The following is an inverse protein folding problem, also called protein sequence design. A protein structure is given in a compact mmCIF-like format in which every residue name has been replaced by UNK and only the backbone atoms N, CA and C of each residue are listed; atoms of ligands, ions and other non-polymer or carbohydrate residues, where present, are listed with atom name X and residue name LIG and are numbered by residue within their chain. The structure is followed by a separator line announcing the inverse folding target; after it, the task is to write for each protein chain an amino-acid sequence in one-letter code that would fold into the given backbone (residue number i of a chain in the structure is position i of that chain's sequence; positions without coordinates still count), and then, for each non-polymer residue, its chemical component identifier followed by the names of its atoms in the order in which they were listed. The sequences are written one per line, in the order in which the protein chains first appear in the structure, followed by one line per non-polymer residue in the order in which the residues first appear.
data_IF_086316919927
#
_entry.id   IF_086316919927
#
_cell.length_a   1.000
_cell.length_b   1.000
_cell.length_c   1.000
_cell.angle_alpha   90.00
_cell.angle_beta   90.00
_cell.angle_gamma   90.00
#
_symmetry.space_group_name_H-M   'P 1'
#
loop_
_entity.id
_entity.type
_entity.pdbx_description
1 polymer ?
#
# COMPACT_ATOMS: atom_id res chain seq x y z
N UNK A 1 38.63 1.85 -40.40
CA UNK A 1 37.42 0.87 -39.75
C UNK A 1 36.24 1.78 -39.73
N UNK A 2 35.49 1.54 -40.92
CA UNK A 2 34.27 1.43 -41.35
C UNK A 2 33.27 0.59 -40.05
N UNK A 3 32.74 1.51 -39.21
CA UNK A 3 31.65 0.78 -37.92
C UNK A 3 30.54 0.35 -39.30
N UNK A 4 30.47 -1.06 -38.78
CA UNK A 4 29.40 -1.47 -39.72
C UNK A 4 27.63 -0.60 -38.72
N UNK A 5 27.04 0.28 -39.47
CA UNK A 5 25.84 0.48 -38.86
C UNK A 5 24.83 -0.55 -38.80
N UNK A 6 24.78 -1.07 -37.20
CA UNK A 6 23.93 -2.20 -37.31
C UNK A 6 22.78 -2.33 -38.35
N UNK A 7 21.82 -2.80 -38.61
CA UNK A 7 20.77 -2.68 -39.75
C UNK A 7 19.75 -2.29 -38.56
N UNK A 8 18.98 -1.39 -38.78
CA UNK A 8 17.59 -0.45 -37.37
C UNK A 8 17.01 -1.88 -37.23
N UNK A 9 17.12 -1.87 -35.83
CA UNK A 9 16.12 -3.22 -35.61
C UNK A 9 14.63 -2.83 -35.88
N UNK A 10 13.77 -3.53 -36.12
CA UNK A 10 12.39 -3.42 -36.55
C UNK A 10 11.20 -3.98 -35.31
N UNK A 11 11.49 -4.31 -34.14
CA UNK A 11 10.56 -4.29 -33.22
C UNK A 11 11.34 -4.28 -31.89
N UNK A 12 10.42 -3.77 -31.28
CA UNK A 12 10.67 -3.19 -29.70
C UNK A 12 11.38 -4.46 -28.72
N UNK A 13 12.62 -3.84 -27.76
CA UNK A 13 13.21 -4.86 -27.17
C UNK A 13 11.96 -5.42 -25.98
N UNK A 14 12.28 -6.01 -25.49
CA UNK A 14 11.83 -7.21 -24.37
C UNK A 14 13.13 -7.58 -23.15
N UNK A 15 12.52 -7.27 -21.74
CA UNK A 15 12.84 -7.44 -20.95
C UNK A 15 13.82 -9.12 -20.81
N UNK A 16 12.91 -10.09 -21.13
CA UNK A 16 14.04 -11.66 -21.61
C UNK A 16 14.92 -11.11 -22.37
N UNK A 17 15.14 -10.71 -23.67
CA UNK A 17 15.99 -10.57 -24.36
C UNK A 17 16.92 -9.89 -23.82
N UNK A 18 16.87 -8.87 -23.01
CA UNK A 18 17.87 -8.32 -22.34
C UNK A 18 19.04 -8.75 -21.48
N UNK A 19 17.71 -9.82 -20.60
CA UNK A 19 18.14 -10.76 -19.78
C UNK A 19 18.93 -11.66 -20.16
N UNK A 20 19.03 -12.22 -21.92
CA UNK A 20 19.75 -12.87 -22.16
C UNK A 20 21.11 -13.01 -22.33
N UNK A 21 21.18 -11.10 -22.34
CA UNK A 21 22.75 -10.52 -22.52
C UNK A 21 23.47 -10.31 -21.40
N UNK A 22 24.75 -11.15 -21.57
CA UNK A 22 25.76 -11.00 -20.92
C UNK A 22 25.75 -9.18 -19.76
N UNK A 23 26.12 -9.06 -18.46
CA UNK A 23 26.55 -7.64 -18.11
C UNK A 23 27.35 -6.95 -19.08
N UNK A 24 28.38 -7.58 -19.36
CA UNK A 24 29.64 -6.96 -20.33
C UNK A 24 29.25 -6.55 -21.48
N UNK A 25 27.66 -7.50 -22.06
CA UNK A 25 27.03 -7.07 -23.76
C UNK A 25 26.27 -6.03 -23.22
N UNK A 26 25.51 -5.52 -22.39
CA UNK A 26 24.61 -4.72 -22.07
C UNK A 26 25.42 -3.41 -22.01
N UNK A 27 26.59 -3.40 -21.01
CA UNK A 27 27.19 -1.97 -20.71
C UNK A 27 27.59 -1.62 -21.88
N UNK A 28 28.28 -2.75 -22.83
CA UNK A 28 28.87 -2.55 -24.18
C UNK A 28 28.15 -1.84 -25.16
N UNK A 29 26.66 -2.28 -25.04
CA UNK A 29 25.32 -1.57 -26.01
C UNK A 29 25.07 -0.35 -25.52
N UNK A 30 25.08 -0.04 -24.23
CA UNK A 30 24.74 1.40 -23.63
C UNK A 30 25.72 2.05 -24.06
N UNK A 31 26.67 1.81 -23.74
CA UNK A 31 27.85 2.40 -24.56
C UNK A 31 28.26 2.61 -25.71
N UNK A 32 27.78 2.04 -26.73
CA UNK A 32 27.49 2.35 -27.96
C UNK A 32 26.25 2.94 -28.36
N UNK A 33 24.72 2.96 -27.31
CA UNK A 33 23.93 4.41 -27.89
C UNK A 33 24.75 5.29 -26.61
N UNK A 34 26.04 5.72 -26.30
CA UNK A 34 26.42 7.08 -26.31
C UNK A 34 26.26 7.22 -24.68
N UNK A 35 25.93 6.25 -23.69
CA UNK A 35 25.54 6.32 -22.21
C UNK A 35 27.35 5.96 -22.07
N UNK A 36 27.92 6.98 -21.64
CA UNK A 36 28.98 6.66 -20.18
C UNK A 36 28.97 6.09 -19.07
N UNK A 37 28.80 4.68 -19.28
CA UNK A 37 28.50 3.57 -18.30
C UNK A 37 29.64 3.16 -17.33
N UNK A 38 29.99 3.60 -16.08
CA UNK A 38 30.84 3.12 -15.10
C UNK A 38 29.93 2.85 -13.74
N UNK A 39 30.32 1.46 -13.79
CA UNK A 39 29.83 0.88 -12.40
C UNK A 39 29.55 1.18 -11.08
N UNK A 40 31.01 2.27 -11.03
CA UNK A 40 31.10 2.78 -9.44
C UNK A 40 30.05 3.87 -9.19
N UNK A 41 30.16 4.74 -10.44
CA UNK A 41 28.52 6.11 -10.69
C UNK A 41 27.31 5.32 -10.97
N UNK A 42 27.23 4.02 -11.34
CA UNK A 42 25.54 3.37 -11.03
C UNK A 42 25.25 3.35 -9.95
N UNK A 43 26.40 2.12 -9.18
CA UNK A 43 25.85 1.81 -7.71
C UNK A 43 25.92 3.03 -6.98
N UNK A 44 26.25 3.88 -7.18
CA UNK A 44 25.75 5.63 -6.47
C UNK A 44 24.60 6.04 -6.99
N UNK A 45 24.05 6.04 -8.05
CA UNK A 45 23.07 6.39 -8.94
C UNK A 45 21.85 6.02 -8.80
N UNK A 46 22.17 4.19 -8.24
CA UNK A 46 20.40 3.39 -7.61
C UNK A 46 20.19 3.65 -6.05
N UNK A 47 21.42 4.53 -5.65
CA UNK A 47 20.94 5.19 -3.75
C UNK A 47 19.97 5.92 -4.29
N UNK A 48 19.85 7.28 -5.38
CA UNK A 48 19.27 8.27 -5.72
C UNK A 48 18.30 8.36 -6.14
N UNK A 49 18.27 7.42 -7.47
CA UNK A 49 16.82 7.37 -8.12
C UNK A 49 16.18 5.61 -7.76
N UNK A 50 14.38 5.97 -7.81
CA UNK A 50 13.65 4.92 -7.50
C UNK A 50 13.30 3.78 -8.21
N UNK A 51 13.63 4.33 -9.54
CA UNK A 51 13.28 3.88 -10.63
C UNK A 51 14.20 3.30 -11.81
N UNK A 52 14.40 2.54 -12.67
CA UNK A 52 15.35 2.37 -13.53
C UNK A 52 14.87 3.57 -14.77
N UNK A 53 13.57 3.58 -14.84
CA UNK A 53 12.71 4.47 -15.62
C UNK A 53 13.49 5.87 -15.95
N UNK A 54 13.44 6.22 -14.21
CA UNK A 54 14.03 8.06 -14.08
C UNK A 54 15.73 7.49 -14.44
N UNK A 55 16.36 6.73 -13.98
CA UNK A 55 17.76 7.01 -14.20
C UNK A 55 18.03 6.51 -15.73
N UNK A 56 17.57 6.11 -16.62
CA UNK A 56 17.54 6.53 -17.74
C UNK A 56 17.02 7.20 -18.23
N UNK A 57 16.05 8.33 -18.10
CA UNK A 57 15.89 9.54 -18.09
C UNK A 57 16.81 10.73 -17.86
N UNK A 58 18.05 10.33 -16.47
CA UNK A 58 18.57 11.08 -16.30
C UNK A 58 19.87 10.76 -17.21
N UNK A 59 19.70 9.70 -17.22
CA UNK A 59 20.82 9.25 -18.52
C UNK A 59 20.70 10.00 -19.96
N UNK A 60 19.50 10.31 -20.48
CA UNK A 60 19.40 10.89 -21.54
C UNK A 60 19.47 12.33 -21.88
N UNK A 61 18.97 13.29 -20.43
CA UNK A 61 19.67 14.49 -20.07
C UNK A 61 20.90 14.32 -19.98
N UNK A 62 21.82 13.88 -19.63
CA UNK A 62 23.06 14.27 -19.48
C UNK A 62 24.22 13.84 -20.23
N UNK A 63 23.79 12.45 -21.35
CA UNK A 63 25.08 12.10 -21.99
C UNK A 63 24.22 12.25 -23.78
N UNK A 64 24.92 12.42 -24.79
CA UNK A 64 24.62 12.17 -25.84
C UNK A 64 23.75 11.12 -26.44
N UNK A 65 22.86 10.71 -26.11
CA UNK A 65 21.99 9.35 -26.31
C UNK A 65 22.12 9.54 -27.60
N UNK A 66 22.12 8.13 -28.68
CA UNK A 66 21.96 7.82 -30.05
C UNK A 66 21.18 6.66 -30.29
N UNK A 67 20.45 6.11 -29.68
CA UNK A 67 19.42 5.37 -29.69
C UNK A 67 18.07 5.97 -29.77
N UNK A 68 17.75 5.51 -31.00
CA UNK A 68 16.60 5.88 -31.62
C UNK A 68 15.38 5.17 -31.77
N UNK A 69 14.23 5.55 -31.78
CA UNK A 69 12.88 4.19 -32.38
C UNK A 69 12.84 3.00 -31.19
N UNK A 70 12.66 2.15 -31.57
CA UNK A 70 12.93 0.44 -31.24
C UNK A 70 14.14 0.11 -30.30
N UNK A 71 15.24 0.91 -30.76
CA UNK A 71 16.03 1.06 -29.44
C UNK A 71 16.48 1.91 -28.70
N UNK A 72 15.22 3.07 -27.81
CA UNK A 72 15.15 3.59 -26.86
C UNK A 72 14.54 2.86 -25.68
N UNK A 73 14.10 1.77 -25.84
CA UNK A 73 13.36 0.64 -25.35
C UNK A 73 14.54 -0.07 -24.38
N UNK A 74 15.47 -0.09 -25.14
CA UNK A 74 16.88 -1.05 -24.44
C UNK A 74 17.36 0.05 -23.34
N UNK A 75 17.16 1.06 -23.35
CA UNK A 75 18.22 1.68 -22.39
C UNK A 75 17.34 1.50 -20.74
N UNK A 76 16.41 2.10 -20.68
CA UNK A 76 15.69 1.88 -19.83
C UNK A 76 15.93 0.08 -19.46
N UNK A 77 15.51 -0.86 -20.02
CA UNK A 77 15.60 -2.01 -20.03
C UNK A 77 17.01 -2.72 -19.58
N UNK A 78 17.77 -2.16 -20.03
CA UNK A 78 19.29 -2.05 -19.66
C UNK A 78 19.37 -2.01 -17.96
N UNK A 79 19.18 -0.76 -17.44
CA UNK A 79 18.92 -0.12 -16.60
C UNK A 79 18.48 -1.19 -15.40
N UNK A 80 17.25 -1.59 -15.87
CA UNK A 80 16.53 -2.83 -14.79
C UNK A 80 17.10 -4.07 -14.69
N UNK A 81 17.76 -4.66 -15.47
CA UNK A 81 18.45 -5.75 -15.96
C UNK A 81 20.01 -5.66 -15.14
N UNK A 82 20.47 -4.65 -15.03
CA UNK A 82 21.86 -4.06 -14.21
C UNK A 82 21.60 -3.92 -13.07
N UNK A 83 20.45 -3.04 -12.78
CA UNK A 83 19.97 -2.46 -11.60
C UNK A 83 20.10 -4.44 -10.29
N UNK A 84 19.57 -5.15 -10.77
CA UNK A 84 19.48 -6.41 -10.27
C UNK A 84 20.45 -7.15 -10.30
N UNK A 85 21.25 -6.68 -11.10
CA UNK A 85 22.82 -7.65 -11.28
C UNK A 85 23.47 -7.34 -10.51
N UNK A 86 24.03 -6.08 -10.68
CA UNK A 86 25.06 -5.22 -9.79
C UNK A 86 24.63 -4.35 -8.03
N UNK A 87 23.23 -4.21 -8.27
CA UNK A 87 22.77 -4.17 -6.77
C UNK A 87 21.58 -4.47 -6.35
N UNK A 88 22.02 -6.08 -6.24
CA UNK A 88 20.55 -7.07 -5.97
C UNK A 88 20.08 -6.11 -4.59
N UNK A 89 20.53 -6.06 -3.79
CA UNK A 89 20.33 -5.37 -2.32
C UNK A 89 19.36 -3.96 -1.97
N UNK A 90 19.54 -3.73 -3.37
CA UNK A 90 18.51 -2.37 -3.55
C UNK A 90 17.54 -2.19 -4.33
N UNK A 91 16.39 -2.59 -3.82
CA UNK A 91 15.14 -2.36 -4.57
C UNK A 91 14.39 -1.37 -5.35
N UNK A 92 14.50 -1.40 -6.29
CA UNK A 92 14.10 -0.24 -7.66
C UNK A 92 12.31 -0.19 -7.74
N UNK A 93 11.79 0.65 -8.22
CA UNK A 93 10.19 0.61 -8.45
C UNK A 93 9.54 -0.34 -9.02
N UNK A 94 10.15 -0.87 -10.37
CA UNK A 94 9.98 -2.01 -11.02
C UNK A 94 9.69 -3.30 -10.24
N UNK A 95 10.54 -3.47 -9.54
CA UNK A 95 10.89 -4.80 -9.03
C UNK A 95 9.78 -4.82 -7.85
N UNK A 96 9.57 -3.06 -7.16
CA UNK A 96 8.55 -3.24 -6.27
C UNK A 96 6.97 -3.55 -6.39
N UNK A 97 6.71 -2.91 -7.68
CA UNK A 97 5.77 -2.96 -8.97
C UNK A 97 5.38 -4.49 -9.21
N UNK A 98 6.38 -5.11 -9.70
CA UNK A 98 6.12 -6.60 -9.63
C UNK A 98 5.77 -7.02 -8.62
N UNK A 99 6.26 -6.53 -7.34
CA UNK A 99 5.96 -7.21 -6.14
C UNK A 99 4.47 -7.16 -6.18
N UNK A 100 3.54 -5.59 -5.60
CA UNK A 100 2.52 -5.24 -5.59
C UNK A 100 1.61 -6.26 -6.24
N UNK A 101 2.06 -6.34 -8.02
CA UNK A 101 1.34 -7.35 -8.42
C UNK A 101 0.83 -8.32 -8.45
N UNK A 102 2.48 -9.07 -7.73
CA UNK A 102 1.90 -10.12 -7.37
C UNK A 102 1.22 -10.76 -5.54
N UNK A 103 0.99 -9.43 -5.23
CA UNK A 103 0.01 -9.48 -4.15
C UNK A 103 -1.12 -9.21 -4.20
N UNK A 104 -1.61 -8.81 -5.32
CA UNK A 104 -3.36 -8.78 -5.68
C UNK A 104 -3.31 -9.71 -6.58
N UNK A 105 -2.15 -11.12 -7.08
CA UNK A 105 -2.75 -12.17 -7.76
C UNK A 105 -2.68 -12.93 -6.48
N UNK A 106 -2.05 -12.95 -5.41
CA UNK A 106 -2.39 -13.70 -4.34
C UNK A 106 -3.64 -13.81 -3.80
N UNK A 107 -3.98 -12.47 -3.56
CA UNK A 107 -5.42 -12.00 -3.04
C UNK A 107 -6.27 -12.76 -3.96
N UNK A 108 -6.32 -12.08 -5.34
CA UNK A 108 -7.31 -12.94 -6.68
C UNK A 108 -7.39 -15.09 -5.81
N UNK A 109 -6.26 -15.62 -6.09
CA UNK A 109 -6.07 -16.53 -5.61
C UNK A 109 -6.51 -16.94 -4.35
N UNK A 110 -6.95 -15.79 -3.67
CA UNK A 110 -7.77 -16.42 -2.47
C UNK A 110 -6.35 -17.15 -1.12
N UNK A 111 -5.38 -16.67 -1.44
CA UNK A 111 -4.00 -16.73 -0.87
C UNK A 111 -3.55 -15.54 0.31
N UNK A 112 -4.96 -15.17 1.16
CA UNK A 112 -4.28 -13.87 2.13
C UNK A 112 -3.40 -14.04 3.09
N UNK A 113 -3.01 -14.76 3.87
CA UNK A 113 -1.82 -15.18 4.19
C UNK A 113 -0.67 -14.73 3.86
N UNK A 114 -0.43 -15.52 2.29
CA UNK A 114 0.82 -15.30 1.63
C UNK A 114 0.62 -13.63 1.03
N UNK A 115 -0.25 -12.90 0.73
CA UNK A 115 -0.99 -11.82 0.40
C UNK A 115 0.02 -10.80 1.40
N UNK A 116 -1.03 -11.21 3.07
CA UNK A 116 -0.24 -10.12 3.65
C UNK A 116 1.19 -9.90 3.93
N UNK A 117 1.81 -11.33 4.13
CA UNK A 117 2.93 -11.36 4.20
C UNK A 117 4.03 -10.90 3.17
N UNK A 118 3.62 -10.85 1.71
CA UNK A 118 4.41 -10.38 0.82
C UNK A 118 4.17 -8.67 0.60
N UNK A 119 2.82 -8.05 0.89
CA UNK A 119 2.22 -6.93 1.44
C UNK A 119 3.03 -6.33 2.49
N UNK A 120 3.42 -6.61 3.57
CA UNK A 120 4.47 -6.14 4.98
C UNK A 120 5.26 -6.16 4.44
N UNK A 121 6.07 -7.41 3.61
CA UNK A 121 7.19 -6.90 2.77
C UNK A 121 7.54 -5.89 2.33
N UNK A 122 6.89 -5.31 1.05
CA UNK A 122 6.82 -4.56 0.25
C UNK A 122 6.60 -3.00 0.96
N UNK A 123 6.00 -3.16 2.10
CA UNK A 123 5.73 -1.83 3.40
C UNK A 123 7.28 -1.17 3.67
N UNK A 124 7.80 -2.72 4.43
CA UNK A 124 9.36 -2.25 5.06
C UNK A 124 10.38 -2.06 3.94
N UNK A 125 9.89 -2.13 2.31
CA UNK A 125 11.15 -1.61 1.15
C UNK A 125 10.58 -0.20 1.17
N UNK A 126 9.08 0.16 1.21
CA UNK A 126 8.95 1.84 0.75
C UNK A 126 9.03 2.85 1.94
N UNK A 127 8.86 2.23 3.21
CA UNK A 127 8.94 2.87 4.42
C UNK A 127 10.83 3.25 4.44
N UNK A 128 11.61 2.56 3.81
CA UNK A 128 13.09 3.32 3.56
C UNK A 128 13.52 4.35 2.92
N UNK A 129 12.17 4.51 1.80
CA UNK A 129 12.42 5.28 1.01
C UNK A 129 11.86 6.46 1.68
N UNK A 130 10.60 6.56 2.35
CA UNK A 130 10.45 8.18 3.10
C UNK A 130 11.24 8.66 3.80
N UNK A 131 11.57 10.20 3.68
CA UNK A 131 12.51 11.05 3.87
C UNK A 131 11.40 11.65 5.63
N UNK A 132 11.53 12.66 6.06
CA UNK A 132 11.37 13.37 7.68
C UNK A 132 10.28 13.73 7.39
N UNK A 133 10.28 14.71 5.89
CA UNK A 133 9.45 15.91 5.48
C UNK A 133 8.04 14.93 4.73
N UNK A 134 8.14 14.20 4.29
CA UNK A 134 7.16 13.32 3.30
C UNK A 134 6.15 12.82 4.98
N UNK A 135 5.40 13.72 5.12
CA UNK A 135 3.86 13.80 6.09
C UNK A 135 2.91 12.89 6.10
N UNK A 136 2.37 13.03 4.13
CA UNK A 136 0.93 12.25 3.77
C UNK A 136 1.65 11.27 2.71
N UNK A 137 0.60 10.01 2.98
CA UNK A 137 1.13 9.10 1.65
C UNK A 137 0.97 9.84 0.27
N UNK A 138 0.26 11.04 0.64
CA UNK A 138 0.12 11.74 -1.32
C UNK A 138 1.16 12.10 -1.43
N UNK A 139 2.15 13.06 -0.53
CA UNK A 139 3.72 13.47 -0.77
C UNK A 139 4.71 11.93 -1.28
N UNK A 140 3.95 10.90 -0.13
CA UNK A 140 4.97 10.09 -0.36
C UNK A 140 5.17 9.15 -2.02
N UNK A 141 3.62 9.60 -2.49
CA UNK A 141 3.37 8.51 -4.44
C UNK A 141 5.17 9.19 -4.95
N UNK A 142 5.39 10.34 -4.58
CA UNK A 142 6.51 10.55 -5.24
C UNK A 142 7.74 9.79 -5.30
N UNK A 143 8.28 8.53 -4.07
CA UNK A 143 8.84 7.89 -3.94
C UNK A 143 8.74 6.53 -4.49
N UNK A 144 7.73 6.30 -5.60
CA UNK A 144 7.57 4.94 -6.29
C UNK A 144 6.85 5.47 -7.15
N UNK A 145 7.22 4.76 -8.67
CA UNK A 145 6.35 4.77 -10.07
C UNK A 145 6.24 3.06 -10.20
N UNK A 146 4.87 3.36 -10.78
CA UNK A 146 4.87 1.70 -10.99
C UNK A 146 3.19 1.71 -11.64
N UNK A 147 2.38 0.45 -11.59
CA UNK A 147 0.92 0.48 -11.95
C UNK A 147 -0.12 0.64 -10.64
N UNK A 148 0.45 0.48 -9.66
CA UNK A 148 -0.82 0.98 -8.13
C UNK A 148 -0.21 2.23 -7.97
N UNK A 149 -1.22 2.92 -6.81
CA UNK A 149 -1.30 4.15 -6.24
C UNK A 149 -1.43 3.99 -4.63
N UNK A 150 -0.51 4.35 -4.25
CA UNK A 150 0.46 4.16 -2.88
C UNK A 150 -0.79 4.46 -1.70
N UNK A 151 -2.02 5.71 -2.14
CA UNK A 151 -3.06 6.63 -1.88
C UNK A 151 -3.67 4.65 -1.56
N UNK A 152 -4.31 4.22 -2.51
CA UNK A 152 -4.97 3.04 -2.44
C UNK A 152 -4.71 1.60 -1.92
N UNK A 153 -3.50 1.61 -2.34
CA UNK A 153 -2.61 0.21 -2.05
C UNK A 153 -2.49 0.47 -0.16
N UNK A 154 -2.22 1.56 0.51
CA UNK A 154 -1.85 1.22 1.77
C UNK A 154 -3.16 0.68 2.57
N UNK A 155 -4.29 1.51 1.83
CA UNK A 155 -5.72 0.82 2.12
C UNK A 155 -6.36 -0.74 2.06
N UNK A 156 -6.12 -0.62 0.49
CA UNK A 156 -6.15 -2.36 0.10
C UNK A 156 -5.01 -3.45 1.77
N UNK A 157 -3.64 -2.46 2.12
CA UNK A 157 -3.23 -3.63 3.25
C UNK A 157 -4.06 -3.37 4.38
N UNK A 158 -4.18 -2.24 4.76
CA UNK A 158 -4.87 -2.53 6.19
C UNK A 158 -6.22 -3.47 6.06
N UNK A 159 -6.95 -3.19 4.49
CA UNK A 159 -8.19 -4.12 4.79
C UNK A 159 -7.97 -5.42 4.93
N UNK A 160 -6.59 -6.01 4.27
CA UNK A 160 -6.22 -7.86 3.87
C UNK A 160 -6.02 -7.93 4.90
N UNK A 161 -5.10 -7.56 5.63
CA UNK A 161 -5.04 -7.69 7.07
C UNK A 161 -6.22 -8.04 8.07
N UNK A 162 -7.19 -7.03 7.73
CA UNK A 162 -8.37 -7.36 8.46
C UNK A 162 -9.19 -8.68 8.65
N UNK A 163 -9.08 -9.28 7.03
CA UNK A 163 -9.57 -10.19 6.20
C UNK A 163 -9.29 -11.68 6.42
N UNK A 164 -7.67 -11.58 7.04
CA UNK A 164 -6.70 -12.55 7.11
C UNK A 164 -6.98 -12.11 8.67
N UNK A 165 -7.01 -11.88 9.50
CA UNK A 165 -7.51 -11.26 11.04
C UNK A 165 -8.69 -12.22 11.13
N UNK A 166 -9.66 -12.67 10.58
CA UNK A 166 -10.79 -13.75 10.90
C UNK A 166 -10.55 -15.23 10.62
N UNK A 167 -9.46 -15.39 9.85
CA UNK A 167 -8.91 -16.81 9.72
C UNK A 167 -7.82 -17.40 11.06
N UNK A 168 -7.19 -16.11 11.41
CA UNK A 168 -6.03 -16.02 12.42
C UNK A 168 -5.54 -14.86 12.45
N UNK A 169 -6.15 -14.94 14.34
CA UNK A 169 -6.15 -13.47 14.93
C UNK A 169 -4.84 -12.53 14.92
N UNK A 170 -4.11 -13.73 15.01
CA UNK A 170 -2.10 -12.81 14.20
C UNK A 170 -2.74 -11.79 14.09
N UNK A 171 -3.39 -11.58 12.77
CA UNK A 171 -3.05 -10.74 11.67
C UNK A 171 -3.95 -9.43 12.76
N UNK A 172 -4.44 -9.23 13.40
CA UNK A 172 -5.32 -8.53 14.07
C UNK A 172 -4.15 -7.65 14.49
N UNK A 173 -3.72 -8.25 15.29
CA UNK A 173 -2.27 -7.70 16.07
C UNK A 173 -1.44 -7.18 15.04
N UNK A 174 -1.16 -7.43 13.55
CA UNK A 174 -0.13 -6.63 12.59
C UNK A 174 -1.18 -5.46 12.25
N UNK A 175 -2.44 -5.98 12.06
CA UNK A 175 -3.22 -4.29 11.24
C UNK A 175 -3.36 -3.73 12.51
N UNK A 176 -3.07 -3.79 13.56
CA UNK A 176 -3.01 -2.58 15.20
C UNK A 176 -2.05 -2.02 14.85
N UNK A 177 -0.82 -2.95 14.06
CA UNK A 177 0.49 -2.22 14.51
C UNK A 177 0.83 -1.57 13.24
N UNK A 178 0.10 -2.03 12.31
CA UNK A 178 0.24 -1.18 10.47
C UNK A 178 -0.54 -0.01 10.98
N UNK A 179 -1.87 0.16 11.24
CA UNK A 179 -2.56 1.30 11.66
C UNK A 179 -1.63 2.48 12.46
N UNK A 180 -1.18 2.43 13.30
CA UNK A 180 -0.29 2.93 14.60
C UNK A 180 0.91 3.55 13.71
N UNK A 181 1.43 2.76 12.77
CA UNK A 181 3.09 2.76 12.71
C UNK A 181 2.39 4.27 11.08
N UNK A 182 0.80 3.80 10.74
CA UNK A 182 1.06 4.47 9.41
C UNK A 182 0.48 6.20 10.44
N UNK A 183 -0.70 6.58 10.66
CA UNK A 183 -0.76 7.59 11.00
C UNK A 183 0.33 8.57 12.06
N UNK A 184 1.16 7.37 12.69
CA UNK A 184 2.19 8.32 13.28
C UNK A 184 3.25 8.62 12.12
N UNK A 185 3.66 8.00 11.40
CA UNK A 185 4.34 7.92 9.91
C UNK A 185 4.09 9.12 8.97
N UNK A 186 2.79 9.35 9.15
CA UNK A 186 2.10 9.62 8.13
C UNK A 186 0.98 10.71 8.33
N UNK A 187 1.22 12.07 9.19
CA UNK A 187 -0.15 12.45 10.11
C UNK A 187 -0.92 13.32 9.40
N UNK A 188 -0.51 14.22 8.37
CA UNK A 188 -0.72 14.65 7.61
C UNK A 188 -1.48 13.99 6.33
N UNK A 189 -1.37 12.82 5.95
CA UNK A 189 -2.31 12.06 5.30
C UNK A 189 -4.38 12.38 5.47
N UNK A 190 -4.94 12.44 3.99
CA UNK A 190 -5.88 12.95 4.32
C UNK A 190 -6.44 12.21 5.43
N UNK A 191 -7.92 13.31 5.67
CA UNK A 191 -8.54 13.16 7.46
C UNK A 191 -9.36 11.36 7.05
N UNK A 192 -10.18 11.26 5.72
CA UNK A 192 -10.65 9.83 5.86
C UNK A 192 -9.71 8.83 5.57
N UNK A 193 -8.95 8.98 5.53
CA UNK A 193 -7.47 7.62 5.63
C UNK A 193 -7.19 7.53 7.12
N UNK A 194 -6.67 8.89 7.32
CA UNK A 194 -6.83 8.32 9.40
C UNK A 194 -7.76 8.22 9.98
N UNK A 195 -9.04 8.34 9.51
CA UNK A 195 -10.01 8.10 10.20
C UNK A 195 -10.59 6.56 9.78
N UNK A 196 -9.90 5.72 8.91
CA UNK A 196 -10.39 4.73 8.41
C UNK A 196 -9.29 3.38 9.30
N UNK A 197 -7.78 4.10 8.70
CA UNK A 197 -6.81 3.79 9.97
C UNK A 197 -7.17 3.32 11.38
N UNK A 198 -7.66 4.81 12.20
CA UNK A 198 -8.02 4.90 13.44
C UNK A 198 -9.38 3.87 13.80
N UNK A 199 -9.89 3.39 13.03
CA UNK A 199 -11.16 2.60 13.00
C UNK A 199 -10.82 1.25 13.02
N UNK A 200 -9.83 0.81 11.92
CA UNK A 200 -9.36 -0.53 11.73
C UNK A 200 -8.32 -0.60 12.99
N UNK A 201 -7.95 -0.08 13.52
CA UNK A 201 -7.28 -0.29 14.88
C UNK A 201 -8.18 -0.85 15.86
N UNK A 202 -8.91 -0.01 15.74
CA UNK A 202 -10.24 -0.31 16.78
C UNK A 202 -11.08 -1.88 17.08
N UNK A 203 -11.71 -1.70 15.97
CA UNK A 203 -12.40 -2.28 15.68
C UNK A 203 -11.39 -4.04 15.74
N UNK A 204 -9.93 -4.13 15.32
CA UNK A 204 -8.88 -5.10 15.50
C UNK A 204 -8.96 -5.37 16.91
N UNK A 205 -8.95 -4.77 17.88
CA UNK A 205 -9.12 -4.68 19.47
C UNK A 205 -10.30 -5.45 19.91
N UNK A 206 -11.53 -5.55 19.14
CA UNK A 206 -12.58 -6.17 19.74
C UNK A 206 -12.17 -7.41 19.27
N UNK A 207 -12.00 -7.48 17.88
CA UNK A 207 -11.46 -8.98 17.21
C UNK A 207 -10.83 -9.80 17.77
N UNK A 208 -10.15 -9.45 18.60
CA UNK A 208 -8.77 -9.83 19.75
C UNK A 208 -9.37 -10.05 21.24
N UNK A 209 -10.71 -9.87 21.32
CA UNK A 209 -11.51 -9.49 22.78
C UNK A 209 -11.34 -8.60 23.74
N UNK A 210 -10.51 -7.45 23.43
CA UNK A 210 -10.13 -6.62 24.03
C UNK A 210 -10.54 -5.73 24.05
N UNK A 211 -12.09 -5.64 24.53
CA UNK A 211 -13.39 -4.97 24.66
C UNK A 211 -12.93 -3.12 25.06
N UNK A 212 -11.85 -3.39 25.97
CA UNK A 212 -12.01 -1.94 27.12
C UNK A 212 -11.09 -0.99 26.22
N UNK A 213 -9.82 -1.94 25.49
CA UNK A 213 -8.61 -1.04 24.35
C UNK A 213 -9.58 -0.16 23.41
N UNK A 214 -10.32 -1.36 22.70
CA UNK A 214 -11.54 -0.93 21.62
C UNK A 214 -12.19 0.08 21.45
N UNK A 215 -13.10 -0.04 23.10
CA UNK A 215 -13.94 1.53 23.57
C UNK A 215 -12.80 2.61 23.66
N UNK A 216 -12.14 2.05 24.25
CA UNK A 216 -11.06 3.55 24.59
C UNK A 216 -10.62 4.03 22.98
N UNK A 217 -10.47 3.45 22.20
CA UNK A 217 -9.76 3.57 20.79
C UNK A 217 -11.04 4.64 20.19
N UNK A 218 -12.07 4.06 19.70
CA UNK A 218 -13.58 4.63 19.10
C UNK A 218 -13.78 5.74 19.91
N UNK A 219 -13.37 5.90 21.69
CA UNK A 219 -13.88 7.38 22.20
C UNK A 219 -12.82 8.40 21.74
N UNK A 220 -11.50 7.68 21.45
CA UNK A 220 -10.27 9.09 21.02
C UNK A 220 -10.63 9.26 19.67
N UNK A 221 -11.86 8.45 18.75
CA UNK A 221 -11.73 8.77 17.38
C UNK A 221 -13.01 9.90 17.24
N UNK A 222 -13.91 9.63 17.68
CA UNK A 222 -14.70 10.31 18.28
C UNK A 222 -14.74 12.00 19.29
N UNK A 223 -14.30 11.63 20.26
CA UNK A 223 -13.24 12.73 20.14
C UNK A 223 -12.84 13.74 19.01
N UNK A 224 -11.78 13.32 18.92
CA UNK A 224 -11.00 13.87 17.51
C UNK A 224 -11.75 14.50 16.14
N UNK A 225 -12.60 13.72 15.97
CA UNK A 225 -13.47 13.61 14.83
C UNK A 225 -15.07 13.18 14.92
N UNK A 226 -15.85 14.24 16.14
CA UNK A 226 -17.21 14.03 16.37
C UNK A 226 -17.87 14.43 15.59
N UNK A 227 -17.61 15.44 14.41
CA UNK A 227 -18.57 15.17 13.25
C UNK A 227 -18.48 14.22 12.47
N UNK A 228 -17.78 13.38 12.68
CA UNK A 228 -17.30 11.99 11.66
C UNK A 228 -18.53 10.92 12.47
N UNK A 229 -19.89 10.87 11.17
CA UNK A 229 -20.51 9.81 11.49
C UNK A 229 -19.52 8.57 11.63
N UNK A 230 -18.83 8.12 11.33
CA UNK A 230 -18.07 6.56 11.11
C UNK A 230 -17.27 6.21 12.28
N UNK A 231 -16.94 7.09 13.39
CA UNK A 231 -16.37 6.61 14.15
C UNK A 231 -17.93 6.21 15.41
N UNK A 232 -18.91 6.66 14.82
CA UNK A 232 -19.95 6.26 16.17
C UNK A 232 -20.55 5.14 15.45
N UNK A 233 -20.66 4.40 14.02
CA UNK A 233 -21.25 3.85 13.62
C UNK A 233 -20.47 2.39 13.82
N UNK A 234 -18.72 2.82 13.23
CA UNK A 234 -17.85 1.77 13.90
C UNK A 234 -17.78 1.05 14.99
N UNK A 235 -18.01 2.13 16.01
CA UNK A 235 -18.42 1.75 17.56
C UNK A 235 -19.59 0.89 18.00
N UNK A 236 -20.61 1.07 17.62
CA UNK A 236 -21.98 0.87 17.46
C UNK A 236 -21.88 -1.07 17.03
N UNK A 237 -21.33 -0.66 15.86
CA UNK A 237 -21.12 -2.01 14.95
C UNK A 237 -20.78 -3.13 15.49
N UNK A 238 -19.35 -3.48 16.54
CA UNK A 238 -18.48 -3.74 17.24
C UNK A 238 -20.06 -4.56 18.30
N UNK A 239 -20.84 -4.02 19.13
CA UNK A 239 -21.77 -4.46 19.91
C UNK A 239 -22.83 -5.49 19.25
N UNK A 240 -22.95 -5.28 18.38
CA UNK A 240 -24.47 -6.26 17.86
C UNK A 240 -24.20 -6.67 16.67
N UNK A 241 -23.52 -6.30 15.75
CA UNK A 241 -23.20 -6.53 14.31
C UNK A 241 -22.29 -7.84 14.03
N UNK A 242 -21.00 -7.38 14.56
CA UNK A 242 -20.15 -8.28 14.25
C UNK A 242 -20.23 -10.01 15.40
N UNK A 243 -20.45 -9.30 16.80
CA UNK A 243 -21.00 -10.59 17.82
C UNK A 243 -21.63 -11.31 17.38
N UNK A 244 -21.18 -12.21 16.21
CA UNK A 244 -21.57 -14.06 16.13
C UNK A 244 -20.60 -14.55 16.45
N UNK A 245 -19.11 -14.67 16.66
CA UNK A 245 -18.53 -15.39 16.73
C UNK A 245 -18.24 -15.20 18.50
N UNK A 246 -18.49 -16.40 18.94
CA UNK A 246 -17.83 -16.80 20.57
C UNK A 246 -16.33 -16.22 21.59
N UNK A 247 -16.58 -15.54 20.40
CA UNK A 247 -14.75 -14.44 21.08
C UNK A 247 -15.35 -13.02 20.82
N UNK A 248 -16.41 -12.80 20.21
CA UNK A 248 -17.03 -10.78 20.43
C UNK A 248 -17.52 -10.34 21.89
N UNK A 249 -17.47 -9.30 22.19
CA UNK A 249 -18.49 -9.09 22.86
C UNK A 249 -19.90 -9.48 22.86
N UNK A 250 -20.32 -10.04 23.90
CA UNK A 250 -21.59 -10.54 24.09
C UNK A 250 -22.78 -9.49 23.69
N UNK A 251 -23.86 -9.53 22.77
CA UNK A 251 -24.28 -8.99 22.05
C UNK A 251 -25.09 -7.74 23.17
N UNK A 252 -24.98 -6.30 22.82
CA UNK A 252 -25.58 -5.78 23.36
C UNK A 252 -26.19 -4.84 22.95
N UNK A 253 -27.41 -4.55 22.56
CA UNK A 253 -28.10 -3.97 22.00
C UNK A 253 -27.89 -2.46 22.11
N UNK A 254 -28.45 -2.42 23.72
CA UNK A 254 -28.38 -1.06 24.47
C UNK A 254 -27.55 -0.08 24.27
N UNK A 255 -26.29 -0.54 24.23
CA UNK A 255 -24.97 0.28 24.44
C UNK A 255 -24.79 0.79 22.84
N UNK A 256 -25.05 -0.03 21.72
CA UNK A 256 -25.01 -0.39 20.50
C UNK A 256 -26.04 1.22 20.07
N UNK A 257 -27.39 0.84 20.65
CA UNK A 257 -28.08 2.37 20.31
C UNK A 257 -27.87 3.65 20.95
N UNK A 258 -27.23 3.81 22.09
CA UNK A 258 -26.72 4.92 23.13
C UNK A 258 -25.64 5.30 21.74
N UNK A 259 -24.36 4.48 21.50
CA UNK A 259 -23.41 4.94 20.31
C UNK A 259 -24.32 5.93 19.49
N UNK A 260 -24.55 4.99 18.61
CA UNK A 260 -25.28 5.46 17.68
C UNK A 260 -26.41 7.03 18.01
N UNK A 261 -27.20 6.97 18.73
CA UNK A 261 -27.68 8.36 19.25
C UNK A 261 -26.71 9.30 19.23
N UNK A 262 -25.48 8.74 20.00
CA UNK A 262 -24.40 9.93 20.36
C UNK A 262 -23.81 10.58 18.96
N UNK A 263 -24.36 9.71 18.20
CA UNK A 263 -23.60 10.05 16.50
C UNK A 263 -24.51 10.90 16.10
N UNK A 264 -26.04 10.67 16.13
CA UNK A 264 -27.38 11.54 15.80
C UNK A 264 -26.68 12.88 16.39
N UNK A 265 -26.80 12.92 17.44
CA UNK A 265 -26.16 14.33 18.13
C UNK A 265 -25.48 14.74 17.50
N UNK A 266 -23.87 14.32 17.35
CA UNK A 266 -22.96 15.55 17.14
C UNK A 266 -22.48 15.08 15.67
N UNK A 267 -22.28 14.11 14.89
CA UNK A 267 -21.90 13.93 13.62
C UNK A 267 -22.94 14.80 12.72
N UNK A 268 -21.99 15.53 11.79
CA UNK A 268 -22.72 16.43 10.31
C UNK A 268 -22.66 15.47 9.29
N UNK A 269 -21.78 14.64 8.95
CA UNK A 269 -21.59 13.65 7.91
C UNK A 269 -22.49 12.19 8.04
N UNK A 270 -23.23 12.12 6.72
CA UNK A 270 -23.48 10.61 6.88
C UNK A 270 -24.57 9.86 8.24
N UNK A 271 -24.98 11.07 8.65
CA UNK A 271 -26.39 11.05 9.52
C UNK A 271 -27.77 9.61 9.51
N UNK A 272 -27.61 10.05 7.67
CA UNK A 272 -28.50 8.82 7.26
C UNK A 272 -28.04 7.19 7.39
N UNK A 273 -26.62 7.37 7.57
CA UNK A 273 -26.55 5.67 8.08
C UNK A 273 -26.52 5.35 9.14
N UNK A 274 -26.02 6.47 9.95
CA UNK A 274 -26.51 5.86 11.77
C UNK A 274 -28.22 6.01 11.82
N UNK A 275 -28.78 6.58 11.14
CA UNK A 275 -30.37 6.58 11.17
C UNK A 275 -30.53 4.99 10.55
N UNK A 276 -29.90 4.52 9.54
CA UNK A 276 -30.50 2.97 8.49
C UNK A 276 -29.79 1.59 9.62
N UNK A 277 -28.50 2.19 10.37
CA UNK A 277 -28.15 1.28 11.11
C UNK A 277 -28.60 1.37 12.30
N UNK A 278 -29.72 2.05 13.16
CA UNK A 278 -30.55 2.30 13.77
C UNK A 278 -31.84 1.17 13.77
N UNK A 279 -32.53 1.51 12.41
CA UNK A 279 -33.84 0.59 11.94
C UNK A 279 -33.03 -0.88 12.19
N UNK A 280 -31.80 -0.98 11.57
CA UNK A 280 -31.65 -2.88 11.53
C UNK A 280 -31.07 -3.12 12.88
N UNK A 281 -30.81 -2.66 13.73
CA UNK A 281 -30.50 -2.66 14.92
C UNK A 281 -32.48 -3.43 16.37
N UNK A 282 -33.11 -2.00 15.64
CA UNK A 282 -34.66 -2.48 16.10
C UNK A 282 -34.96 -3.63 15.55
N UNK A 283 -35.01 -3.73 13.96
CA UNK A 283 -35.28 -5.00 13.91
C UNK A 283 -34.72 -6.48 13.93
N UNK A 284 -33.29 -6.44 14.13
CA UNK A 284 -32.79 -7.80 14.86
C UNK A 284 -33.65 -7.97 16.17
N UNK A 285 -33.36 -6.50 17.28
CA UNK A 285 -34.01 -6.86 18.20
C UNK A 285 -35.32 -7.61 18.36
N UNK A 286 -36.37 -7.31 17.66
CA UNK A 286 -37.58 -7.97 17.50
C UNK A 286 -37.59 -9.60 17.06
N UNK A 287 -36.20 -9.57 16.77
CA UNK A 287 -36.48 -11.32 16.09
C UNK A 287 -36.06 -11.98 17.62
N UNK A 288 -35.48 -11.51 18.05
CA UNK A 288 -34.39 -12.15 18.98
C UNK A 288 -35.21 -12.26 20.42
N UNK A 289 -36.90 -11.50 20.89
CA UNK A 289 -37.60 -11.28 21.11
C UNK A 289 -38.88 -11.84 21.14
N UNK A 290 -39.14 -12.50 19.73
CA UNK A 290 -39.52 -13.91 19.53
C UNK A 290 -39.57 -14.84 19.81
#
# INVERSE_FOLDING_TARGET
MRFRRQAPRMYHWSIEEVETLSTKEIIRKLRGFGVDFKRSQFLEDVKRFYSASDLADHWVRIYPITAEWFDEDFIWMAAIVLWRRLAPDVINSEQLDEMMQRGYDLKRERRIKECCNKESQIREHLKKRFSPDMKSIENAESVFTGMQSLFNWCQDLELELGNAGSEDTIFYEKRIEYCREFYRMLPDTSSLVIKNMKRAEAESYFFLGEKEKGDAAFKKIIEEFPESAWGYIGWGDMYWLFSRNDELPRLDYDNAEKIYRMGLAKATSDKRVILDRLRDLEEEKKKVMR
#
